data_IF_035719453273
#
_entry.id   IF_035719453273
#
_cell.length_a   1.000
_cell.length_b   1.000
_cell.length_c   1.000
_cell.angle_alpha   90.00
_cell.angle_beta   90.00
_cell.angle_gamma   90.00
#
_symmetry.space_group_name_H-M   'P 1'
#
loop_
_entity.id
_entity.type
_entity.pdbx_description
1 polymer ?
#
# COMPACT_ATOMS: atom_id res chain seq x y z
N UNK A 1 -7.17 -50.18 -44.49
CA UNK A 1 -6.70 -49.94 -43.15
C UNK A 1 -7.74 -49.68 -42.54
N UNK A 2 -7.97 -50.36 -41.79
CA UNK A 2 -9.20 -49.89 -40.27
C UNK A 2 -8.44 -49.02 -39.38
N UNK A 3 -8.69 -47.83 -39.54
CA UNK A 3 -7.94 -45.87 -38.84
C UNK A 3 -9.27 -46.53 -37.51
N UNK A 4 -8.38 -47.85 -36.41
CA UNK A 4 -9.06 -47.36 -34.86
C UNK A 4 -8.92 -46.00 -34.37
N UNK A 5 -10.14 -45.70 -34.53
CA UNK A 5 -11.01 -44.88 -33.41
C UNK A 5 -11.06 -44.88 -32.28
N UNK A 6 -10.64 -44.38 -31.18
CA UNK A 6 -10.80 -44.25 -29.81
C UNK A 6 -12.37 -43.95 -29.79
N UNK A 7 -13.20 -44.41 -29.15
CA UNK A 7 -14.54 -43.81 -28.57
C UNK A 7 -14.32 -43.33 -27.05
N UNK A 8 -14.41 -41.66 -27.33
CA UNK A 8 -14.65 -40.93 -26.57
C UNK A 8 -16.07 -40.44 -25.99
N UNK A 9 -16.62 -40.62 -24.42
CA UNK A 9 -17.59 -40.16 -23.78
C UNK A 9 -17.76 -38.77 -23.23
N UNK A 10 -18.21 -37.85 -23.75
CA UNK A 10 -18.15 -36.63 -23.10
C UNK A 10 -19.37 -36.41 -22.31
N UNK A 11 -19.41 -35.77 -20.72
CA UNK A 11 -20.61 -35.61 -20.18
C UNK A 11 -21.05 -34.22 -19.46
N UNK A 12 -22.19 -33.80 -20.21
CA UNK A 12 -21.76 -31.94 -19.81
C UNK A 12 -22.48 -32.17 -18.46
N UNK A 13 -21.63 -30.90 -17.49
CA UNK A 13 -21.64 -30.68 -16.34
C UNK A 13 -23.00 -30.89 -15.74
N UNK A 14 -24.07 -30.14 -16.95
CA UNK A 14 -25.55 -29.40 -16.42
C UNK A 14 -26.53 -30.52 -16.97
N UNK A 15 -26.21 -32.10 -17.49
CA UNK A 15 -27.16 -32.70 -17.82
C UNK A 15 -26.52 -33.46 -18.26
N UNK A 16 -26.77 -34.86 -17.08
CA UNK A 16 -25.82 -36.02 -16.32
C UNK A 16 -26.44 -37.20 -17.56
N UNK A 17 -27.69 -36.91 -18.24
CA UNK A 17 -28.42 -38.13 -19.04
C UNK A 17 -27.87 -38.00 -20.51
N UNK A 18 -27.08 -36.91 -21.48
CA UNK A 18 -27.33 -37.79 -22.61
C UNK A 18 -25.39 -37.40 -22.61
N UNK A 19 -24.92 -38.37 -22.76
CA UNK A 19 -23.63 -38.76 -23.63
C UNK A 19 -23.86 -39.17 -25.34
N UNK A 20 -22.38 -37.75 -25.05
CA UNK A 20 -22.89 -37.28 -26.96
C UNK A 20 -21.25 -38.26 -27.27
N UNK A 21 -21.28 -39.49 -27.87
CA UNK A 21 -20.43 -40.84 -28.29
C UNK A 21 -19.67 -40.01 -29.79
N UNK A 22 -18.20 -39.58 -29.73
CA UNK A 22 -17.63 -39.52 -30.96
C UNK A 22 -16.26 -40.30 -31.25
N UNK A 23 -15.88 -40.56 -32.51
CA UNK A 23 -14.66 -41.04 -32.47
C UNK A 23 -13.55 -40.05 -33.02
N UNK A 24 -12.53 -40.12 -32.31
CA UNK A 24 -11.30 -39.41 -32.44
C UNK A 24 -10.37 -40.48 -32.95
N UNK A 25 -9.26 -40.40 -33.99
CA UNK A 25 -8.22 -40.49 -34.38
C UNK A 25 -7.25 -40.07 -32.95
N UNK A 26 -6.11 -41.20 -33.35
CA UNK A 26 -5.00 -40.95 -32.58
C UNK A 26 -4.09 -39.99 -32.20
N UNK A 27 -4.12 -39.16 -33.67
CA UNK A 27 -3.63 -37.91 -34.24
C UNK A 27 -4.28 -36.84 -33.21
N UNK A 28 -5.34 -36.98 -33.59
CA UNK A 28 -6.68 -35.82 -32.10
C UNK A 28 -6.52 -35.77 -30.77
N UNK A 29 -6.57 -37.05 -30.32
CA UNK A 29 -5.97 -37.63 -28.89
C UNK A 29 -4.79 -36.91 -28.75
N UNK A 30 -3.70 -36.74 -29.41
CA UNK A 30 -2.34 -36.53 -28.91
C UNK A 30 -2.27 -34.87 -29.26
N UNK A 31 -3.07 -34.28 -29.56
CA UNK A 31 -3.39 -33.10 -30.33
C UNK A 31 -3.35 -32.10 -29.10
N UNK A 32 -4.95 -32.84 -28.63
CA UNK A 32 -5.56 -32.37 -27.52
C UNK A 32 -5.09 -32.41 -26.22
N UNK A 33 -4.38 -33.71 -25.97
CA UNK A 33 -3.27 -33.99 -24.58
C UNK A 33 -2.27 -32.67 -24.66
N UNK A 34 -1.98 -32.54 -25.52
CA UNK A 34 -0.82 -31.60 -25.89
C UNK A 34 -1.12 -30.12 -25.66
N UNK A 35 -2.61 -29.79 -25.75
CA UNK A 35 -3.06 -28.36 -25.96
C UNK A 35 -4.01 -28.04 -24.24
N UNK A 36 -4.16 -29.22 -23.69
CA UNK A 36 -4.09 -29.41 -22.28
C UNK A 36 -3.21 -29.31 -21.10
N UNK A 37 -2.03 -29.66 -21.73
CA UNK A 37 -0.86 -29.67 -21.51
C UNK A 37 -0.54 -27.87 -21.55
N UNK A 38 -0.36 -27.80 -22.23
CA UNK A 38 -0.05 -26.11 -22.30
C UNK A 38 -0.91 -25.35 -21.78
N UNK A 39 -2.63 -25.58 -21.59
CA UNK A 39 -3.04 -24.37 -20.68
C UNK A 39 -2.78 -24.78 -19.48
N UNK A 40 -2.59 -25.81 -18.82
CA UNK A 40 -2.17 -26.51 -17.75
C UNK A 40 -0.86 -25.76 -17.25
N UNK A 41 -0.07 -25.21 -17.82
CA UNK A 41 1.10 -24.85 -17.74
C UNK A 41 0.71 -23.09 -17.78
N UNK A 42 -0.39 -22.38 -18.62
CA UNK A 42 -0.63 -21.13 -18.07
C UNK A 42 -0.58 -20.92 -17.20
N UNK A 43 -2.23 -21.68 -16.98
CA UNK A 43 -2.60 -21.69 -15.58
C UNK A 43 -2.27 -21.64 -14.31
N UNK A 44 -0.75 -22.70 -14.27
CA UNK A 44 0.00 -22.60 -13.28
C UNK A 44 0.79 -21.69 -13.28
N UNK A 45 0.96 -20.75 -14.59
CA UNK A 45 1.91 -19.87 -14.30
C UNK A 45 1.29 -18.91 -14.05
N UNK A 46 0.09 -18.17 -14.17
CA UNK A 46 -0.98 -17.13 -13.48
C UNK A 46 -0.98 -17.36 -12.63
N UNK A 47 -1.84 -18.56 -11.66
CA UNK A 47 -2.17 -18.79 -10.44
C UNK A 47 -0.36 -18.08 -9.69
N UNK A 48 0.62 -18.40 -9.80
CA UNK A 48 2.02 -18.17 -9.15
C UNK A 48 2.03 -16.78 -9.44
N UNK A 49 1.89 -16.11 -10.58
CA UNK A 49 1.97 -14.80 -10.72
C UNK A 49 0.99 -14.01 -9.89
N UNK A 50 -0.34 -14.44 -9.88
CA UNK A 50 -1.10 -13.81 -9.03
C UNK A 50 -1.10 -13.86 -7.24
N UNK A 51 -0.47 -15.24 -7.20
CA UNK A 51 0.08 -15.31 -5.77
C UNK A 51 1.02 -14.16 -5.54
N UNK A 52 2.35 -14.12 -6.35
CA UNK A 52 3.29 -13.27 -5.82
C UNK A 52 2.88 -11.41 -5.77
N UNK A 53 1.97 -11.41 -6.86
CA UNK A 53 1.42 -9.76 -7.24
C UNK A 53 0.16 -9.76 -5.37
N UNK A 54 -0.38 -10.77 -5.01
CA UNK A 54 -0.71 -10.65 -3.99
C UNK A 54 0.19 -10.19 -2.69
N UNK A 55 1.01 -11.15 -2.66
CA UNK A 55 1.83 -10.92 -1.64
C UNK A 55 2.68 -9.34 -1.65
N UNK A 56 3.25 -8.99 -2.87
CA UNK A 56 3.88 -7.75 -2.85
C UNK A 56 2.51 -7.06 -2.23
N UNK A 57 1.43 -6.67 -2.67
CA UNK A 57 0.13 -5.73 -2.61
C UNK A 57 0.10 -6.39 -0.53
N UNK A 58 0.19 -7.28 -0.08
CA UNK A 58 0.18 -7.53 1.49
C UNK A 58 1.32 -7.05 2.16
N UNK A 59 2.50 -6.75 1.39
CA UNK A 59 3.73 -5.94 2.37
C UNK A 59 3.62 -4.79 1.87
N UNK A 60 2.81 -3.74 0.88
CA UNK A 60 3.15 -2.86 0.69
C UNK A 60 1.99 -2.05 1.53
N UNK A 61 0.96 -2.70 1.61
CA UNK A 61 -0.40 -2.75 2.93
C UNK A 61 0.12 -2.42 4.02
N UNK A 62 1.60 -3.50 4.64
CA UNK A 62 1.80 -3.52 5.73
C UNK A 62 2.99 -1.89 5.95
N UNK A 63 3.73 -2.43 4.86
CA UNK A 63 4.50 -0.88 5.21
C UNK A 63 4.05 0.68 5.04
N UNK A 64 2.23 0.74 4.20
CA UNK A 64 1.94 1.57 4.19
C UNK A 64 1.17 2.32 5.47
N UNK A 65 0.95 1.42 6.09
CA UNK A 65 0.03 1.47 7.41
C UNK A 65 0.98 1.56 8.70
N UNK A 66 2.27 0.76 8.62
CA UNK A 66 3.42 1.35 9.38
C UNK A 66 4.05 2.98 9.09
N UNK A 67 3.83 3.13 7.76
CA UNK A 67 4.13 5.13 7.57
C UNK A 67 3.15 5.16 8.10
N UNK A 68 2.05 5.32 8.30
CA UNK A 68 1.17 6.05 8.64
C UNK A 68 1.19 6.19 10.16
N UNK A 69 1.32 5.59 10.96
CA UNK A 69 1.43 5.63 12.29
C UNK A 69 2.94 5.95 12.77
N UNK A 70 3.98 5.92 12.11
CA UNK A 70 5.22 6.45 12.04
C UNK A 70 4.90 8.60 12.16
N UNK A 71 4.12 8.48 10.88
CA UNK A 71 3.26 10.08 10.43
C UNK A 71 2.90 10.26 11.34
N UNK A 72 1.60 9.86 11.92
CA UNK A 72 0.90 10.11 13.15
C UNK A 72 1.77 10.76 14.70
N UNK A 73 2.92 9.70 14.61
CA UNK A 73 3.41 10.09 15.99
C UNK A 73 4.51 11.10 15.46
N UNK A 74 4.96 11.27 14.50
CA UNK A 74 5.71 12.32 14.18
C UNK A 74 4.93 14.04 14.36
N UNK A 75 3.50 13.93 13.93
CA UNK A 75 2.81 14.78 14.27
C UNK A 75 2.39 14.98 15.72
N UNK A 76 1.94 14.57 16.20
CA UNK A 76 1.91 14.22 17.80
C UNK A 76 3.25 14.84 18.46
N UNK A 77 4.16 14.13 18.63
CA UNK A 77 5.40 15.02 18.88
C UNK A 77 6.12 16.66 18.32
N UNK A 78 5.86 16.62 17.01
CA UNK A 78 6.11 18.14 16.60
C UNK A 78 5.23 19.23 17.45
N UNK A 79 3.80 18.69 17.54
CA UNK A 79 2.59 19.77 18.16
C UNK A 79 2.84 19.50 19.31
N UNK A 80 3.12 18.17 20.42
CA UNK A 80 4.04 18.20 21.55
C UNK A 80 4.96 19.55 22.09
N UNK A 81 6.19 19.19 21.34
CA UNK A 81 7.20 20.08 21.29
C UNK A 81 7.16 21.47 20.94
N UNK A 82 5.90 22.18 20.09
CA UNK A 82 5.79 23.26 19.66
C UNK A 82 4.76 24.15 20.82
N UNK A 83 4.16 22.92 20.92
CA UNK A 83 2.67 23.77 22.38
C UNK A 83 3.83 24.20 23.54
N UNK A 84 4.85 23.09 24.11
CA UNK A 84 5.71 23.50 25.07
C UNK A 84 6.57 24.51 24.67
N UNK A 85 7.16 25.24 23.47
CA UNK A 85 7.85 26.14 23.30
C UNK A 85 7.03 27.68 23.14
N UNK A 86 5.93 27.22 22.86
CA UNK A 86 5.07 28.44 22.58
C UNK A 86 4.77 28.95 23.93
N UNK A 87 4.28 27.88 25.00
CA UNK A 87 4.03 28.23 26.41
C UNK A 87 5.13 28.87 27.52
N UNK A 88 6.62 28.38 27.30
CA UNK A 88 7.69 29.15 27.87
C UNK A 88 8.08 30.61 26.94
N UNK A 89 7.99 30.43 26.27
CA UNK A 89 8.09 31.77 25.31
C UNK A 89 7.13 33.17 25.82
N UNK A 90 6.05 32.76 25.69
CA UNK A 90 5.19 33.59 26.04
C UNK A 90 5.12 33.69 27.77
N UNK A 91 5.52 32.45 28.71
CA UNK A 91 5.85 32.99 30.16
C UNK A 91 6.65 33.83 30.31
N UNK A 92 8.23 33.64 29.61
CA UNK A 92 8.92 34.09 29.41
C UNK A 92 8.78 36.17 29.64
N UNK A 93 7.87 35.89 27.87
CA UNK A 93 7.96 37.42 27.60
C UNK A 93 7.06 38.37 28.40
N UNK A 94 6.15 37.36 29.09
CA UNK A 94 4.98 38.11 30.35
C UNK A 94 6.20 38.41 31.10
N UNK A 95 6.81 37.68 31.88
CA UNK A 95 7.47 38.24 33.23
C UNK A 95 8.69 39.65 33.07
N UNK A 96 9.31 39.36 31.54
CA UNK A 96 10.30 41.02 31.06
C UNK A 96 9.38 41.72 31.00
N UNK A 97 7.42 41.74 30.51
CA UNK A 97 7.21 42.81 30.63
C UNK A 97 6.53 43.41 31.81
N UNK A 98 6.32 42.59 32.73
CA UNK A 98 6.06 42.74 34.22
C UNK A 98 6.88 43.27 35.16
N UNK A 99 8.66 43.04 34.45
CA UNK A 99 9.41 43.83 35.18
C UNK A 99 10.15 44.66 34.79
N UNK A 100 8.99 45.16 33.69
CA UNK A 100 9.72 46.88 33.21
C UNK A 100 10.59 46.18 31.53
N UNK A 101 11.20 45.33 31.43
CA UNK A 101 11.75 45.03 29.85
C UNK A 101 11.13 44.90 28.98
N UNK A 102 10.20 45.96 28.47
CA UNK A 102 9.16 46.16 27.59
C UNK A 102 9.46 45.48 26.26
N UNK A 103 10.74 45.98 25.86
CA UNK A 103 11.37 46.12 24.40
C UNK A 103 11.53 44.69 23.96
N UNK A 104 12.27 43.65 25.47
CA UNK A 104 12.84 42.48 25.09
C UNK A 104 11.64 41.74 25.33
N UNK A 105 10.87 41.65 26.11
CA UNK A 105 9.42 41.05 25.93
C UNK A 105 8.29 41.30 24.71
N UNK A 106 8.47 42.21 23.97
CA UNK A 106 7.58 42.44 22.76
C UNK A 106 8.78 41.64 21.27
N UNK A 107 9.91 42.13 21.53
CA UNK A 107 11.17 41.43 20.70
C UNK A 107 10.62 39.97 20.98
N UNK A 108 10.57 39.65 21.95
CA UNK A 108 10.37 37.53 22.47
C UNK A 108 8.83 36.95 21.25
N UNK A 109 7.76 37.94 22.03
CA UNK A 109 6.64 37.93 21.17
C UNK A 109 6.78 37.78 19.59
N UNK A 110 7.10 39.18 19.02
CA UNK A 110 7.50 39.20 17.45
C UNK A 110 7.95 37.51 16.90
N UNK A 111 9.81 37.42 18.03
CA UNK A 111 10.33 36.22 17.18
C UNK A 111 9.23 34.47 17.27
N UNK A 112 7.94 35.15 18.31
CA UNK A 112 7.33 33.63 18.21
C UNK A 112 6.03 33.81 17.77
N UNK A 113 6.20 34.77 17.19
CA UNK A 113 4.58 34.73 15.95
C UNK A 113 5.39 34.27 14.68
N UNK A 114 6.60 34.45 14.29
CA UNK A 114 7.49 34.32 13.47
C UNK A 114 7.80 32.47 13.19
N UNK A 115 8.33 32.37 14.18
CA UNK A 115 8.43 30.52 14.53
C UNK A 115 7.03 29.84 14.05
N UNK A 116 5.36 30.48 14.57
CA UNK A 116 4.22 29.90 14.73
C UNK A 116 4.35 30.03 12.78
N UNK A 117 4.37 31.08 12.50
CA UNK A 117 3.61 31.08 10.77
C UNK A 117 4.57 30.53 10.30
N UNK A 118 5.87 30.87 10.32
CA UNK A 118 7.11 30.31 8.86
C UNK A 118 7.20 28.39 8.85
N UNK A 119 6.86 27.71 10.25
CA UNK A 119 7.64 26.02 10.82
C UNK A 119 6.04 25.90 10.76
N UNK A 120 5.05 24.93 9.93
CA UNK A 120 3.97 24.14 10.15
C UNK A 120 4.31 22.73 10.62
N UNK A 121 3.58 22.12 11.60
CA UNK A 121 3.96 20.70 11.86
C UNK A 121 3.85 20.00 11.00
N UNK A 122 2.40 20.17 10.14
CA UNK A 122 1.90 19.98 9.27
C UNK A 122 2.70 19.89 7.78
N UNK A 123 3.44 20.81 7.33
CA UNK A 123 4.26 20.36 6.61
C UNK A 123 5.55 20.26 6.66
N UNK A 124 5.63 19.73 7.80
CA UNK A 124 7.03 19.31 8.08
C UNK A 124 6.83 17.63 7.77
N UNK A 125 5.70 17.02 8.87
CA UNK A 125 5.23 15.79 8.47
C UNK A 125 4.68 15.37 7.05
N UNK A 126 4.42 16.48 6.64
CA UNK A 126 4.53 15.84 4.94
C UNK A 126 5.18 15.61 4.01
N UNK A 127 6.80 16.48 4.69
CA UNK A 127 8.08 15.87 3.74
C UNK A 127 8.85 14.71 4.83
N UNK A 128 8.44 14.45 5.84
CA UNK A 128 9.14 13.50 6.53
C UNK A 128 8.10 12.34 5.89
N UNK A 129 6.83 12.17 5.66
CA UNK A 129 6.15 10.77 5.14
C UNK A 129 6.61 10.98 3.64
N UNK A 130 7.14 11.60 2.42
CA UNK A 130 7.78 11.91 1.25
C UNK A 130 9.25 11.66 1.47
N UNK A 131 10.09 11.41 1.74
CA UNK A 131 11.12 10.86 2.21
C UNK A 131 11.23 9.84 2.70
N UNK A 132 10.07 8.96 3.37
CA UNK A 132 9.98 7.56 3.56
C UNK A 132 9.44 6.62 2.07
N UNK A 133 8.75 7.78 1.40
CA UNK A 133 8.20 7.24 0.59
C UNK A 133 9.44 6.90 -0.79
N UNK A 134 10.15 7.79 -0.71
CA UNK A 134 11.37 7.59 -1.71
C UNK A 134 12.33 6.42 -1.62
N UNK A 135 12.44 5.88 -0.34
CA UNK A 135 13.13 4.68 -0.34
C UNK A 135 11.97 3.58 -0.39
#
# INVERSE_FOLDING_TARGET
>A
MKTSGTQVHLVHAMDRAKTTTFTLSSTEIYGLLSESLQLMKLLSTEKRDLEAIRNHHEERNIYLRNLHEEVMYHIERTYTERSQMIAEISSISKTLIESGNIDAGTVLMNRLIDFVSKNSPLKSSLDFKNERLLL
#
